data_IF_469063177503
#
_entry.id   IF_469063177503
#
_cell.length_a   1.000
_cell.length_b   1.000
_cell.length_c   1.000
_cell.angle_alpha   90.00
_cell.angle_beta   90.00
_cell.angle_gamma   90.00
#
_symmetry.space_group_name_H-M   'P 1'
#
loop_
_entity.id
_entity.type
_entity.pdbx_description
1 polymer ?
#
# COMPACT_ATOMS: atom_id res chain seq x y z
N UNK A 1 2.58 -2.09 -20.38
CA UNK A 1 2.72 -3.76 -20.23
C UNK A 1 1.86 -3.89 -19.00
N UNK A 2 1.58 -4.56 -18.39
CA UNK A 2 0.74 -4.94 -16.92
C UNK A 2 1.84 -4.45 -16.02
N UNK A 3 1.36 -4.25 -15.01
CA UNK A 3 2.24 -4.46 -13.91
C UNK A 3 3.17 -5.91 -13.66
N UNK A 4 4.43 -5.90 -13.13
CA UNK A 4 4.66 -7.24 -13.22
C UNK A 4 5.25 -6.96 -11.34
N UNK A 5 5.53 -8.33 -10.46
CA UNK A 5 6.23 -8.87 -9.43
C UNK A 5 7.34 -8.30 -9.67
N UNK A 6 8.43 -7.90 -10.50
CA UNK A 6 9.25 -7.15 -10.63
C UNK A 6 9.32 -5.46 -10.42
N UNK A 7 7.84 -5.18 -10.54
CA UNK A 7 8.28 -3.83 -10.71
C UNK A 7 7.72 -3.41 -8.76
N UNK A 8 7.47 -4.52 -7.87
CA UNK A 8 7.60 -4.41 -6.82
C UNK A 8 8.68 -3.93 -5.99
N UNK A 9 8.51 -3.51 -4.45
CA UNK A 9 9.60 -3.45 -3.90
C UNK A 9 10.59 -4.92 -3.79
N UNK A 10 11.76 -4.64 -3.93
CA UNK A 10 13.24 -5.92 -3.82
C UNK A 10 14.15 -5.72 -3.38
N UNK A 11 14.45 -6.67 -2.91
CA UNK A 11 15.91 -6.83 -2.40
C UNK A 11 16.07 -5.26 -1.01
N UNK A 12 16.82 -5.14 -1.50
CA UNK A 12 17.38 -3.68 -0.25
C UNK A 12 16.70 -2.84 -0.30
N UNK A 13 15.90 -2.47 -1.11
CA UNK A 13 14.79 -1.45 -0.92
C UNK A 13 13.53 -1.92 -0.10
N UNK A 14 13.61 -3.76 0.59
CA UNK A 14 12.28 -4.00 1.53
C UNK A 14 13.39 -4.18 2.58
N UNK A 15 12.52 -3.73 4.04
CA UNK A 15 13.29 -3.77 5.20
C UNK A 15 13.08 -5.69 5.30
N UNK A 16 14.27 -5.99 5.74
CA UNK A 16 14.53 -7.51 6.33
C UNK A 16 13.85 -8.10 7.00
N UNK A 17 13.59 -9.31 6.76
CA UNK A 17 12.18 -10.56 7.10
C UNK A 17 10.64 -10.09 7.05
N UNK A 18 10.68 -8.89 5.28
CA UNK A 18 9.31 -8.40 5.33
C UNK A 18 9.13 -9.11 3.59
N UNK A 19 7.98 -9.35 3.34
CA UNK A 19 8.07 -10.42 2.65
C UNK A 19 6.36 -9.92 2.42
N UNK A 20 5.79 -9.37 0.83
CA UNK A 20 4.51 -9.21 0.37
C UNK A 20 3.70 -10.69 0.67
N UNK A 21 2.50 -10.06 1.02
CA UNK A 21 1.64 -11.20 0.76
C UNK A 21 1.28 -11.94 -0.44
N UNK A 22 0.88 -13.34 -0.21
CA UNK A 22 1.23 -14.23 -1.15
C UNK A 22 0.12 -13.75 -2.24
N UNK A 23 -1.18 -12.98 -1.80
CA UNK A 23 -2.54 -12.51 -2.49
C UNK A 23 -2.29 -11.46 -3.39
N UNK A 24 -1.26 -10.52 -2.82
CA UNK A 24 -1.10 -9.07 -3.15
C UNK A 24 -0.26 -9.40 -4.55
N UNK A 25 0.90 -10.37 -4.36
CA UNK A 25 1.71 -10.88 -5.15
C UNK A 25 1.37 -11.24 -6.61
N UNK A 26 0.21 -12.48 -6.31
CA UNK A 26 -0.80 -12.54 -7.31
C UNK A 26 -1.55 -11.55 -8.11
N UNK A 27 -2.30 -10.55 -7.58
CA UNK A 27 -3.44 -9.71 -7.89
C UNK A 27 -2.15 -8.49 -9.21
N UNK A 28 -1.13 -8.21 -8.53
CA UNK A 28 -0.38 -7.66 -9.25
C UNK A 28 -0.33 -8.06 -10.76
N UNK A 29 0.17 -10.30 -10.31
CA UNK A 29 0.68 -10.70 -11.73
C UNK A 29 -0.27 -10.93 -12.58
N UNK A 30 -1.65 -10.77 -12.07
CA UNK A 30 -3.06 -10.86 -13.07
C UNK A 30 -3.36 -9.49 -13.49
N UNK A 31 -2.26 -8.19 -13.53
CA UNK A 31 -2.77 -6.57 -13.19
C UNK A 31 -3.87 -5.99 -13.12
N UNK A 32 -4.33 -6.73 -11.89
CA UNK A 32 -5.73 -6.11 -11.42
C UNK A 32 -4.98 -4.82 -10.23
N UNK A 33 -4.93 -4.18 -11.21
CA UNK A 33 -3.85 -2.79 -10.17
C UNK A 33 -4.30 -1.80 -10.07
N UNK A 34 -6.01 -1.64 -11.02
CA UNK A 34 -7.09 -0.26 -10.80
C UNK A 34 -8.22 -0.81 -10.31
N UNK A 35 -8.55 -0.63 -9.07
CA UNK A 35 -9.26 -0.90 -8.50
C UNK A 35 -10.02 0.56 -7.89
N UNK A 36 -10.32 1.42 -8.78
CA UNK A 36 -10.71 2.93 -8.64
C UNK A 36 -11.52 3.12 -7.57
N UNK A 37 -11.64 3.93 -6.22
CA UNK A 37 -10.41 4.98 -6.13
C UNK A 37 -9.25 4.48 -5.72
N UNK A 38 -8.82 2.73 -5.62
CA UNK A 38 -7.33 1.99 -5.24
C UNK A 38 -6.55 1.93 -6.02
N UNK A 39 -5.18 2.71 -6.20
CA UNK A 39 -4.09 1.98 -7.67
C UNK A 39 -3.48 1.47 -6.66
N UNK A 40 -2.90 -0.23 -7.40
CA UNK A 40 -1.85 -0.52 -6.23
C UNK A 40 -0.11 0.40 -7.42
N UNK A 41 0.63 0.88 -6.36
CA UNK A 41 1.58 1.34 -6.96
C UNK A 41 2.44 0.44 -7.39
N UNK A 42 3.44 0.79 -8.36
CA UNK A 42 4.67 -0.37 -8.69
C UNK A 42 5.77 0.29 -9.65
N UNK A 43 6.91 0.35 -9.70
CA UNK A 43 8.01 0.77 -10.08
C UNK A 43 8.15 1.99 -9.53
N UNK A 44 8.87 2.98 -10.09
CA UNK A 44 9.97 4.19 -9.75
C UNK A 44 8.62 4.82 -8.75
N UNK A 45 7.10 4.84 -8.89
CA UNK A 45 5.99 5.49 -8.34
C UNK A 45 6.45 4.81 -6.84
N UNK A 46 6.38 3.29 -6.64
CA UNK A 46 6.39 2.47 -5.09
C UNK A 46 7.78 2.89 -4.59
N UNK A 47 8.64 3.23 -5.02
CA UNK A 47 10.14 3.86 -4.92
C UNK A 47 10.19 5.45 -4.31
N UNK A 48 9.66 6.06 -4.83
CA UNK A 48 9.15 7.29 -4.45
C UNK A 48 8.55 7.15 -2.86
N UNK A 49 7.28 7.00 -3.12
CA UNK A 49 6.09 6.84 -2.31
C UNK A 49 6.84 6.31 -0.82
N UNK A 50 7.37 4.86 -0.52
CA UNK A 50 8.33 4.20 0.33
C UNK A 50 9.49 5.02 0.76
N UNK A 51 10.14 6.22 -0.39
CA UNK A 51 10.87 6.70 0.49
C UNK A 51 10.49 8.04 0.70
N UNK A 52 9.18 8.73 0.59
CA UNK A 52 9.25 9.99 0.80
C UNK A 52 8.07 9.76 2.31
N UNK A 53 7.53 8.69 2.14
CA UNK A 53 6.58 8.10 3.45
C UNK A 53 7.04 8.11 4.54
N UNK A 54 8.57 6.97 4.66
CA UNK A 54 9.51 7.16 5.85
C UNK A 54 9.98 8.31 6.05
N UNK A 55 9.85 9.07 5.57
CA UNK A 55 10.50 10.87 5.70
C UNK A 55 9.02 11.15 7.02
N UNK A 56 8.04 11.20 5.81
CA UNK A 56 7.16 12.46 6.60
C UNK A 56 6.16 11.34 7.38
N UNK A 57 6.65 10.04 7.36
CA UNK A 57 6.25 9.22 9.21
C UNK A 57 7.11 8.54 9.97
N UNK A 58 8.12 9.31 10.43
CA UNK A 58 9.38 9.03 11.14
C UNK A 58 9.22 7.82 12.22
N UNK A 59 10.00 7.04 12.41
CA UNK A 59 9.60 5.60 13.60
C UNK A 59 8.81 5.14 13.63
N UNK A 60 8.16 4.78 12.06
CA UNK A 60 7.00 3.62 11.40
C UNK A 60 7.63 3.04 10.83
N UNK A 61 7.90 1.42 10.76
CA UNK A 61 8.00 0.42 9.68
C UNK A 61 6.83 0.08 8.54
N UNK A 62 6.87 0.96 7.78
CA UNK A 62 5.37 1.21 6.69
C UNK A 62 6.18 0.64 5.30
N UNK A 63 5.41 -0.43 4.65
CA UNK A 63 6.01 -0.36 3.43
C UNK A 63 4.56 -0.31 2.42
N UNK A 64 4.38 0.84 2.15
CA UNK A 64 3.22 1.07 1.23
C UNK A 64 3.06 -0.21 -0.10
N UNK A 65 1.45 0.12 -0.85
CA UNK A 65 1.52 -0.80 -1.94
C UNK A 65 0.19 0.02 -2.51
N UNK A 66 -0.49 0.69 -2.34
CA UNK A 66 -1.67 1.36 -2.72
C UNK A 66 -1.81 2.60 -2.46
N UNK A 67 -2.40 3.35 -3.29
CA UNK A 67 -2.93 5.31 -3.35
C UNK A 67 -4.08 5.24 -3.36
N UNK A 68 -4.61 6.09 -2.73
CA UNK A 68 -6.44 6.40 -3.23
C UNK A 68 -6.00 7.81 -4.22
N UNK A 69 -6.85 7.57 -5.32
CA UNK A 69 -6.73 8.78 -6.27
C UNK A 69 -7.71 10.56 -5.82
N UNK A 70 -8.63 9.82 -4.56
CA UNK A 70 -9.47 11.07 -4.13
C UNK A 70 -8.97 11.81 -3.41
N UNK A 71 -7.79 11.29 -2.66
CA UNK A 71 -7.15 12.06 -1.41
C UNK A 71 -5.56 11.28 -1.03
N UNK A 72 -5.05 12.15 -0.03
CA UNK A 72 -3.64 11.07 -0.06
C UNK A 72 -3.85 10.21 0.76
N UNK A 73 -4.23 9.29 0.96
CA UNK A 73 -4.22 7.95 1.85
C UNK A 73 -3.60 7.21 1.37
N UNK A 74 -2.78 6.13 1.89
CA UNK A 74 -1.81 5.67 0.90
C UNK A 74 -2.09 3.99 2.20
N UNK A 75 -2.54 2.89 1.27
CA UNK A 75 -2.51 1.60 2.05
C UNK A 75 -1.08 1.39 2.14
N UNK A 76 -0.79 0.74 3.33
CA UNK A 76 0.16 0.32 3.62
C UNK A 76 0.51 -0.99 5.06
N UNK A 77 1.95 -2.21 4.42
CA UNK A 77 1.51 -2.80 5.31
C UNK A 77 2.53 -2.58 6.50
N UNK A 78 2.39 -2.69 7.54
CA UNK A 78 2.55 -2.10 8.90
C UNK A 78 3.45 -3.55 9.33
N UNK A 79 4.82 -3.45 9.26
CA UNK A 79 5.75 -4.44 9.73
C UNK A 79 5.61 -4.20 11.62
N UNK A 80 5.27 -3.71 11.91
CA UNK A 80 5.35 -3.47 13.54
C UNK A 80 4.20 -4.28 14.10
N UNK A 81 3.05 -4.66 13.15
CA UNK A 81 1.85 -5.15 13.82
C UNK A 81 1.75 -6.77 12.67
N UNK A 82 2.12 -6.03 11.51
CA UNK A 82 2.47 -7.55 10.75
C UNK A 82 0.26 -7.20 10.00
N UNK A 83 -0.25 -5.88 10.27
CA UNK A 83 -1.85 -5.40 9.92
C UNK A 83 -1.23 -4.85 8.65
N UNK A 84 -2.58 -4.34 8.18
CA UNK A 84 -2.42 -3.33 7.08
C UNK A 84 -2.89 -1.75 7.57
N UNK A 85 -2.22 -1.08 7.60
CA UNK A 85 -2.76 0.96 8.01
C UNK A 85 -2.89 1.43 6.67
N UNK A 86 -3.86 2.20 6.29
CA UNK A 86 -4.16 3.33 6.32
C UNK A 86 -3.86 4.48 6.22
N UNK A 87 -3.41 5.78 5.94
CA UNK A 87 -2.63 6.41 6.74
C UNK A 87 -2.40 8.03 5.55
N UNK A 88 -3.17 9.05 6.37
CA UNK A 88 -2.99 10.12 4.98
C UNK A 88 -1.42 10.61 4.68
N UNK A 89 -1.32 10.38 3.80
CA UNK A 89 0.43 10.81 3.71
C UNK A 89 1.14 12.17 4.08
N UNK A 90 0.09 13.22 3.42
CA UNK A 90 0.69 14.08 3.49
C UNK A 90 -0.09 15.38 4.67
N UNK A 91 -0.73 14.16 5.71
CA UNK A 91 -1.10 14.67 7.07
C UNK A 91 -0.35 14.60 8.19
N UNK A 92 -0.95 15.53 9.03
CA UNK A 92 -0.03 15.16 10.64
C UNK A 92 0.68 13.80 10.86
N UNK A 93 2.34 13.33 10.73
CA UNK A 93 2.04 12.76 10.74
C UNK A 93 2.26 11.81 12.31
N UNK A 94 1.83 12.30 13.29
CA UNK A 94 1.27 11.53 14.36
C UNK A 94 -0.46 11.67 14.33
N UNK A 95 -1.23 11.81 13.02
CA UNK A 95 -2.57 11.54 13.56
C UNK A 95 -2.72 9.83 13.21
N UNK A 96 -3.88 10.01 13.95
CA UNK A 96 -4.05 8.04 13.88
C UNK A 96 -4.58 7.42 12.23
N UNK A 97 -4.00 6.28 11.88
CA UNK A 97 -4.33 5.42 10.75
C UNK A 97 -6.10 5.73 10.52
N UNK A 98 -6.32 6.41 9.36
CA UNK A 98 -7.69 6.28 8.43
C UNK A 98 -8.28 4.65 8.72
N UNK A 99 -7.89 4.02 8.50
CA UNK A 99 -8.67 2.65 8.42
C UNK A 99 -7.08 1.58 9.14
N UNK A 100 -7.49 0.68 9.71
CA UNK A 100 -6.41 -0.56 9.84
C UNK A 100 -7.30 -2.18 9.24
N UNK A 101 -6.57 -2.70 9.23
CA UNK A 101 -7.22 -4.27 8.71
C UNK A 101 -6.17 -5.11 9.13
N UNK A 102 -6.44 -6.46 9.45
CA UNK A 102 -6.09 -7.41 10.07
C UNK A 102 -5.17 -8.29 8.96
N UNK A 103 -5.67 -8.02 7.87
CA UNK A 103 -4.34 -8.64 6.66
C UNK A 103 -5.07 -8.05 5.28
N UNK A 104 -4.56 -8.68 4.43
CA UNK A 104 -3.91 -8.01 3.01
C UNK A 104 -6.15 -8.56 2.27
N UNK A 105 -6.28 -9.55 2.31
CA UNK A 105 -7.41 -10.15 2.08
C UNK A 105 -8.35 -8.81 2.87
N UNK A 106 -8.60 -8.81 4.08
CA UNK A 106 -9.62 -7.70 4.73
C UNK A 106 -9.50 -6.51 4.13
N UNK A 107 -8.08 -5.73 3.72
CA UNK A 107 -7.85 -4.43 3.11
C UNK A 107 -8.59 -4.52 1.49
N UNK A 108 -8.32 -5.76 0.75
CA UNK A 108 -8.78 -6.00 -0.49
C UNK A 108 -10.24 -5.78 -0.53
N UNK A 109 -10.68 -6.57 0.38
CA UNK A 109 -12.09 -6.60 0.56
C UNK A 109 -13.03 -5.35 0.53
N UNK A 110 -12.44 -4.42 1.48
CA UNK A 110 -13.02 -3.05 1.48
C UNK A 110 -12.07 -2.18 0.18
N UNK A 111 -11.25 -2.15 -0.21
CA UNK A 111 -10.95 -1.64 -1.49
C UNK A 111 -12.24 -2.30 -2.37
N UNK A 112 -12.62 -3.36 -2.88
CA UNK A 112 -13.58 -3.90 -3.94
C UNK A 112 -15.06 -3.24 -3.46
N UNK A 113 -15.24 -2.90 -1.89
CA UNK A 113 -16.43 -2.20 -1.94
C UNK A 113 -16.36 -0.93 -1.98
N UNK A 114 -15.35 -0.23 -2.27
CA UNK A 114 -14.78 1.29 -2.19
C UNK A 114 -15.19 1.51 -3.51
N UNK A 115 -14.38 0.45 -4.37
CA UNK A 115 -14.36 0.10 -5.91
C UNK A 115 -16.00 0.44 -6.67
N UNK A 116 -16.78 -0.42 -6.04
CA UNK A 116 -18.58 -0.58 -6.27
C UNK A 116 -19.60 1.16 -6.27
N UNK A 117 -18.50 1.64 -4.79
CA UNK A 117 -19.64 2.69 -4.52
C UNK A 117 -18.69 3.86 -5.01
N UNK A 118 -17.48 4.26 -5.64
CA UNK A 118 -17.35 5.45 -6.27
C UNK A 118 -17.60 5.76 -7.49
N UNK A 119 -17.84 6.84 -7.72
CA UNK A 119 -18.83 7.46 -9.16
C UNK A 119 -18.16 8.62 -9.65
#
# INVERSE_FOLDING_TARGET
MPATSQDLLTGGDLPDGFSYPPEFVRLVEYGLTDLEPWWIMTGDLLRERHTGLAERRPGRSLVPFAERQDNDDVACCDLATGTIAVVHDYGDPKARDVARFADFPAWLHQAMVDFLEFN
#
